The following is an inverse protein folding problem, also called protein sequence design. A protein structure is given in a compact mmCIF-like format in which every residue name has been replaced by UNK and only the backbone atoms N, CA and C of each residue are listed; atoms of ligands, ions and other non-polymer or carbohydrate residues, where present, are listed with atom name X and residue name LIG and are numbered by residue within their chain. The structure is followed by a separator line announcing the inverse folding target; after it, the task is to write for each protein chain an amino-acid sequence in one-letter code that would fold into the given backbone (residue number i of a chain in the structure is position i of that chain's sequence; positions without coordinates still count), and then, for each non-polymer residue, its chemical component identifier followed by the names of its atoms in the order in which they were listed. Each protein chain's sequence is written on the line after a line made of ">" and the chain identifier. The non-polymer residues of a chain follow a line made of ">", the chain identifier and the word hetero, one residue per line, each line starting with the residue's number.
data_IF_369415859322
#
_entry.id   IF_369415859322
#
_cell.length_a   1.000
_cell.length_b   1.000
_cell.length_c   1.000
_cell.angle_alpha   90.00
_cell.angle_beta   90.00
_cell.angle_gamma   90.00
#
_symmetry.space_group_name_H-M   'P 1'
#
loop_
_entity.id
_entity.type
_entity.pdbx_description
1 polymer ?
#
# COMPACT_ATOMS: atom_id res chain seq x y z
N UNK A 1 12.43 13.38 7.73
CA UNK A 1 11.24 12.23 7.54
C UNK A 1 9.84 12.27 8.65
N UNK A 2 9.16 12.06 8.23
CA UNK A 2 7.83 12.82 8.18
C UNK A 2 7.52 11.64 9.67
N UNK A 3 7.03 12.36 11.03
CA UNK A 3 6.74 12.08 12.02
C UNK A 3 5.25 11.92 12.39
N UNK A 4 4.61 10.79 12.94
CA UNK A 4 3.48 11.11 13.27
C UNK A 4 3.22 10.59 14.68
N UNK A 5 2.28 11.29 15.74
CA UNK A 5 1.61 11.02 16.74
C UNK A 5 0.15 10.62 17.23
N UNK A 6 -0.30 9.62 17.78
CA UNK A 6 -1.20 9.11 18.12
C UNK A 6 -1.39 9.29 18.70
N UNK A 7 -2.77 9.56 19.43
CA UNK A 7 -3.67 10.02 20.51
C UNK A 7 -4.66 9.52 21.06
N UNK A 8 -4.60 7.90 22.09
CA UNK A 8 -5.14 6.98 22.96
C UNK A 8 -5.53 7.50 24.39
N UNK A 9 -7.10 7.79 24.80
CA UNK A 9 -7.19 7.87 26.12
C UNK A 9 -6.17 8.67 26.73
N UNK A 10 -6.25 9.57 26.11
CA UNK A 10 -4.86 10.66 26.84
C UNK A 10 -3.49 10.05 26.49
N UNK A 11 -2.68 8.98 26.48
CA UNK A 11 -1.95 8.64 26.04
C UNK A 11 -1.78 9.23 24.54
N UNK A 12 0.14 9.82 24.71
CA UNK A 12 0.35 10.28 23.42
C UNK A 12 1.74 9.18 22.50
N UNK A 13 1.49 8.97 21.50
CA UNK A 13 2.29 7.70 21.18
C UNK A 13 2.87 8.14 19.82
N UNK A 14 4.04 8.54 19.98
CA UNK A 14 5.59 9.13 18.89
C UNK A 14 6.71 9.18 19.57
N UNK A 15 7.67 9.93 18.37
CA UNK A 15 7.23 9.96 16.82
C UNK A 15 7.38 8.39 16.42
N UNK A 16 6.36 8.16 15.53
CA UNK A 16 6.37 6.64 14.84
C UNK A 16 5.92 7.07 13.07
N UNK A 17 7.34 5.94 12.26
CA UNK A 17 7.06 6.66 11.10
C UNK A 17 5.87 6.06 10.03
N UNK A 18 5.65 6.48 9.09
CA UNK A 18 4.76 6.22 8.11
C UNK A 18 4.47 4.70 8.37
N UNK A 19 5.50 4.40 8.19
CA UNK A 19 4.54 2.70 7.62
C UNK A 19 4.32 2.42 9.06
N UNK A 20 4.98 2.95 10.12
CA UNK A 20 4.15 1.80 11.57
C UNK A 20 3.08 2.25 11.72
N UNK A 21 2.48 3.42 11.57
CA UNK A 21 1.49 4.12 11.21
C UNK A 21 0.20 3.45 10.54
N UNK A 22 0.72 3.07 9.17
CA UNK A 22 -0.29 2.20 8.48
C UNK A 22 -0.51 1.01 8.83
N UNK A 23 0.58 0.34 9.85
CA UNK A 23 0.44 -1.45 10.17
C UNK A 23 -0.48 -1.56 11.70
N UNK A 24 -0.35 -0.51 12.48
CA UNK A 24 -1.27 -0.24 13.42
C UNK A 24 -2.71 0.10 13.14
N UNK A 25 -3.02 0.80 11.92
CA UNK A 25 -4.38 0.92 10.88
C UNK A 25 -4.70 -0.04 10.98
N UNK A 26 -3.51 -1.26 9.93
CA UNK A 26 -4.19 -1.96 9.46
C UNK A 26 -4.66 -3.15 10.75
N UNK A 27 -3.48 -3.44 12.43
CA UNK A 27 -3.90 -3.98 13.17
C UNK A 27 -4.94 -3.56 14.37
N UNK A 28 -6.03 -2.52 13.48
CA UNK A 28 -7.08 -2.06 14.51
C UNK A 28 -6.57 -1.22 15.56
N UNK A 29 -5.62 -1.33 15.79
CA UNK A 29 -5.11 -0.17 17.28
C UNK A 29 -5.28 1.46 16.48
N UNK A 30 -5.49 1.67 15.29
CA UNK A 30 -5.17 3.25 14.62
C UNK A 30 -7.11 3.24 13.92
N UNK A 31 -7.86 3.39 14.62
CA UNK A 31 -9.13 3.57 14.12
C UNK A 31 -9.71 5.21 13.25
N UNK A 32 -10.69 5.21 12.88
CA UNK A 32 -11.16 6.45 12.21
C UNK A 32 -11.32 7.44 12.91
N UNK A 33 -11.30 7.42 14.33
CA UNK A 33 -12.17 8.31 15.42
C UNK A 33 -10.58 8.67 16.29
N UNK A 34 -9.20 7.56 15.91
CA UNK A 34 -8.13 7.92 16.50
C UNK A 34 -7.47 9.17 16.37
N UNK A 35 -7.30 10.79 16.81
CA UNK A 35 -6.29 11.41 16.90
C UNK A 35 -5.06 11.21 16.60
N UNK A 36 -4.61 11.58 15.39
CA UNK A 36 -3.47 11.78 14.37
C UNK A 36 -3.19 13.20 14.45
N UNK A 37 -1.79 13.46 14.19
CA UNK A 37 -0.63 14.57 13.72
C UNK A 37 0.22 13.95 13.07
N UNK A 38 0.68 14.72 12.21
CA UNK A 38 2.04 14.98 11.41
C UNK A 38 3.09 15.75 11.81
N UNK A 39 3.85 15.92 11.94
CA UNK A 39 4.93 17.00 12.63
C UNK A 39 4.57 17.58 13.59
N UNK A 40 4.41 18.48 13.84
CA UNK A 40 3.84 19.83 14.54
C UNK A 40 2.34 20.09 14.16
N UNK A 41 1.79 19.49 13.09
CA UNK A 41 0.40 19.46 13.05
C UNK A 41 -0.66 19.63 13.83
N UNK A 42 -1.88 20.75 13.82
CA UNK A 42 -3.23 19.81 14.45
C UNK A 42 -3.30 18.54 14.33
N UNK A 43 -4.14 18.11 15.51
CA UNK A 43 -4.57 16.81 16.26
C UNK A 43 -5.84 16.86 14.88
N UNK A 44 -5.63 15.55 14.42
CA UNK A 44 -7.08 15.00 13.34
C UNK A 44 -7.55 13.85 13.74
N UNK A 45 -8.92 13.49 13.64
CA UNK A 45 -9.33 11.84 13.33
C UNK A 45 -8.52 11.58 12.36
N UNK A 46 -8.26 10.55 12.42
CA UNK A 46 -7.76 9.41 11.50
C UNK A 46 -8.67 9.26 10.29
N UNK A 47 -9.49 9.34 10.41
CA UNK A 47 -10.46 8.92 9.20
C UNK A 47 -10.52 10.11 8.43
N UNK A 48 -10.45 11.49 8.83
CA UNK A 48 -10.50 12.64 8.44
C UNK A 48 -8.93 13.20 7.84
N UNK A 49 -8.45 12.11 8.00
CA UNK A 49 -6.73 12.76 7.25
C UNK A 49 -6.97 11.78 5.43
N UNK A 50 -6.98 12.72 4.60
CA UNK A 50 -7.25 12.33 3.48
C UNK A 50 -6.12 11.52 2.49
N UNK A 51 -6.82 10.04 2.47
CA UNK A 51 -5.49 9.15 1.89
C UNK A 51 -4.83 8.06 2.49
N UNK A 52 -5.16 8.58 4.35
CA UNK A 52 -4.73 7.78 4.71
C UNK A 52 -4.98 6.53 4.88
N UNK A 53 -6.41 5.71 5.25
CA UNK A 53 -6.90 4.86 5.18
C UNK A 53 -6.66 3.87 3.91
N UNK A 54 -6.65 4.78 2.76
CA UNK A 54 -6.44 4.39 1.32
C UNK A 54 -5.06 3.64 0.95
N UNK A 55 -3.75 4.72 1.97
CA UNK A 55 -3.11 4.05 1.74
C UNK A 55 -2.46 2.84 2.26
N UNK A 56 -3.14 2.85 3.51
CA UNK A 56 -3.20 1.14 4.50
C UNK A 56 -3.61 0.36 3.69
N UNK A 57 -4.98 0.11 2.91
CA UNK A 57 -5.42 -0.04 2.19
C UNK A 57 -4.63 -0.66 0.83
N UNK A 58 -3.51 0.18 0.71
CA UNK A 58 -2.62 -0.24 -0.49
C UNK A 58 -2.15 -1.91 -0.60
N UNK A 59 -2.49 -2.53 -1.78
CA UNK A 59 -1.97 -3.94 -2.06
C UNK A 59 0.04 -3.99 -2.12
N UNK A 60 0.58 -3.90 -1.08
CA UNK A 60 1.99 -4.53 -0.52
C UNK A 60 2.88 -5.49 -1.78
N UNK A 61 3.21 -5.17 -2.82
CA UNK A 61 4.27 -6.15 -3.63
C UNK A 61 5.50 -6.22 -2.80
N UNK A 62 5.64 -7.76 -2.59
CA UNK A 62 6.71 -8.06 -2.07
C UNK A 62 7.48 -9.14 -2.77
N UNK A 63 9.11 -8.86 -2.92
CA UNK A 63 9.56 -10.08 -4.22
C UNK A 63 10.27 -11.46 -3.27
N UNK A 64 10.32 -12.52 -3.72
CA UNK A 64 11.10 -13.47 -3.54
C UNK A 64 11.78 -14.32 -4.37
N UNK A 65 12.90 -14.45 -4.16
CA UNK A 65 14.01 -15.43 -4.80
C UNK A 65 13.87 -16.52 -5.70
N UNK A 66 13.60 -17.17 -6.72
CA UNK A 66 12.91 -18.02 -7.37
C UNK A 66 13.73 -19.30 -6.83
N UNK A 67 14.80 -19.59 -6.28
CA UNK A 67 15.45 -20.13 -6.54
C UNK A 67 15.46 -20.99 -3.95
N UNK A 68 16.03 -20.30 -3.88
CA UNK A 68 16.25 -20.30 -2.16
C UNK A 68 14.48 -19.94 -1.45
N UNK A 69 13.93 -19.02 -2.31
CA UNK A 69 12.39 -18.53 -1.35
C UNK A 69 12.91 -16.99 -0.60
N UNK A 70 13.86 -16.78 -0.35
CA UNK A 70 14.11 -15.74 0.35
C UNK A 70 13.23 -15.01 -0.24
N UNK A 71 13.28 -13.50 0.87
CA UNK A 71 12.58 -12.15 0.35
C UNK A 71 13.98 -11.39 -0.04
N UNK A 72 13.67 -11.01 -0.93
CA UNK A 72 14.56 -9.88 -2.06
C UNK A 72 13.94 -8.64 -2.08
N UNK A 73 14.91 -8.01 -2.61
CA UNK A 73 14.23 -6.50 -3.29
C UNK A 73 13.85 -6.44 -4.71
N UNK A 74 13.49 -5.17 -5.17
CA UNK A 74 13.25 -5.41 -6.80
C UNK A 74 14.52 -5.49 -7.56
N UNK A 75 14.32 -6.67 -8.44
CA UNK A 75 15.17 -6.87 -9.23
C UNK A 75 15.38 -5.70 -10.42
N UNK A 76 16.70 -5.47 -10.82
CA UNK A 76 17.97 -6.24 -11.02
C UNK A 76 18.66 -6.48 -9.10
N UNK A 77 18.63 -7.49 -8.69
CA UNK A 77 19.42 -7.82 -7.62
C UNK A 77 20.38 -9.08 -6.94
N UNK A 78 21.39 -9.16 -6.21
CA UNK A 78 21.60 -9.80 -5.56
C UNK A 78 20.83 -10.19 -4.65
N UNK A 79 20.67 -11.65 -4.24
CA UNK A 79 19.83 -12.76 -3.22
C UNK A 79 20.75 -12.50 -2.05
N UNK A 80 20.24 -11.38 -1.08
CA UNK A 80 21.17 -11.76 0.52
C UNK A 80 21.34 -13.22 0.59
N UNK A 81 20.70 -14.35 0.42
CA UNK A 81 20.67 -15.68 1.05
C UNK A 81 21.79 -16.56 -0.03
N UNK A 82 21.15 -16.42 -1.42
CA UNK A 82 21.87 -17.62 -1.90
C UNK A 82 23.21 -17.02 -2.76
N UNK A 83 22.98 -15.64 -2.88
CA UNK A 83 24.00 -15.01 -3.73
C UNK A 83 24.04 -14.84 -5.47
N UNK A 84 23.10 -15.74 -5.61
CA UNK A 84 23.05 -15.24 -7.14
C UNK A 84 22.34 -14.05 -7.43
N UNK A 85 22.62 -13.67 -8.66
CA UNK A 85 22.24 -12.37 -9.33
C UNK A 85 20.67 -12.80 -10.39
N UNK A 86 20.10 -11.48 -9.32
CA UNK A 86 18.62 -11.95 -10.16
C UNK A 86 17.95 -10.77 -11.08
N UNK A 87 17.44 -11.62 -12.35
CA UNK A 87 16.98 -10.59 -13.23
C UNK A 87 15.49 -10.18 -13.07
N UNK A 88 15.18 -11.59 -12.49
CA UNK A 88 13.50 -11.25 -11.93
C UNK A 88 13.18 -11.84 -10.27
N UNK A 89 12.03 -11.99 -9.70
CA UNK A 89 12.15 -13.09 -8.95
C UNK A 89 10.39 -12.90 -8.48
N UNK A 90 9.89 -14.10 -7.85
CA UNK A 90 8.98 -14.36 -7.64
C UNK A 90 7.85 -12.91 -7.03
N UNK A 91 6.73 -12.38 -7.37
CA UNK A 91 6.08 -11.02 -6.45
C UNK A 91 4.66 -12.07 -6.03
N UNK A 92 4.94 -11.32 -4.75
CA UNK A 92 3.72 -12.18 -4.06
C UNK A 92 2.91 -10.47 -3.85
N UNK A 93 1.90 -10.78 -4.09
CA UNK A 93 0.99 -9.20 -3.67
C UNK A 93 0.16 -9.51 -2.45
N UNK A 94 -0.01 -9.32 -1.64
CA UNK A 94 -0.61 -9.29 -0.23
C UNK A 94 -1.82 -7.74 -0.28
N UNK A 95 -3.14 -8.18 -0.13
CA UNK A 95 -4.12 -7.50 -0.22
C UNK A 95 -4.61 -7.11 1.22
N UNK A 96 -4.30 -5.84 2.09
CA UNK A 96 -4.84 -5.19 3.03
C UNK A 96 -5.81 -5.13 3.63
N UNK A 97 -6.89 -5.77 4.61
CA UNK A 97 -8.38 -5.21 4.77
C UNK A 97 -8.19 -4.75 5.64
N UNK A 98 -8.79 -3.47 6.03
CA UNK A 98 -9.19 -3.00 7.26
C UNK A 98 -10.14 -3.14 7.62
N UNK A 99 -10.71 -3.35 9.10
CA UNK A 99 -11.81 -3.62 9.09
C UNK A 99 -12.92 -2.35 9.09
N UNK A 100 -13.82 -2.07 8.63
CA UNK A 100 -14.67 -1.19 8.39
C UNK A 100 -14.46 -0.18 7.29
N UNK A 101 -13.56 -0.26 6.53
CA UNK A 101 -12.82 0.38 5.82
C UNK A 101 -13.07 -0.05 4.57
N UNK A 102 -13.72 0.06 3.42
CA UNK A 102 -13.77 -0.39 2.17
C UNK A 102 -13.44 0.76 1.01
N UNK A 103 -12.28 0.54 0.27
CA UNK A 103 -11.64 1.34 -0.37
C UNK A 103 -12.81 1.63 -1.74
N UNK A 104 -12.73 3.03 -2.08
CA UNK A 104 -13.51 3.47 -3.01
C UNK A 104 -13.00 2.46 -4.68
N UNK A 105 -14.15 2.00 -5.07
CA UNK A 105 -13.74 1.38 -6.32
C UNK A 105 -13.19 2.06 -7.18
N UNK A 106 -11.78 1.40 -8.16
CA UNK A 106 -11.43 1.86 -9.18
C UNK A 106 -12.40 2.53 -10.19
N UNK A 107 -12.35 3.58 -10.86
CA UNK A 107 -13.33 3.80 -12.12
C UNK A 107 -13.23 3.37 -13.52
N UNK A 108 -13.95 2.32 -13.41
CA UNK A 108 -14.44 1.40 -14.78
C UNK A 108 -14.16 2.30 -16.03
N UNK A 109 -13.15 1.65 -16.83
CA UNK A 109 -12.84 2.36 -17.78
C UNK A 109 -14.00 2.94 -19.15
N UNK A 110 -14.11 4.47 -19.51
CA UNK A 110 -14.72 4.91 -20.26
C UNK A 110 -15.29 4.07 -21.52
N UNK A 111 -16.38 3.77 -21.76
CA UNK A 111 -17.11 3.17 -23.30
C UNK A 111 -16.61 3.20 -24.58
N UNK A 112 -15.89 4.34 -24.68
CA UNK A 112 -14.92 5.07 -25.74
C UNK A 112 -14.02 4.59 -26.00
N UNK A 113 -13.07 4.22 -24.59
CA UNK A 113 -11.68 3.82 -24.54
C UNK A 113 -12.28 1.94 -24.46
N UNK A 114 -13.16 1.01 -24.54
CA UNK A 114 -13.08 -0.20 -24.93
C UNK A 114 -13.85 -0.36 -26.42
N UNK A 115 -14.62 0.46 -26.89
CA UNK A 115 -14.67 0.58 -27.93
C UNK A 115 -13.64 0.68 -29.29
N UNK A 116 -12.53 1.99 -28.66
CA UNK A 116 -11.51 2.41 -29.37
C UNK A 116 -10.64 0.58 -29.48
N UNK A 117 -9.85 0.40 -28.02
CA UNK A 117 -9.65 -1.20 -27.90
C UNK A 117 -9.78 -2.25 -29.07
N UNK A 118 -11.43 -2.73 -29.06
CA UNK A 118 -11.52 -3.37 -29.76
C UNK A 118 -11.38 -3.03 -31.12
N UNK A 119 -11.48 -1.74 -31.71
CA UNK A 119 -11.02 -1.45 -32.97
C UNK A 119 -10.08 -1.67 -33.32
N UNK A 120 -8.66 -1.25 -32.48
CA UNK A 120 -6.98 -1.57 -32.59
C UNK A 120 -6.28 -2.92 -32.31
N UNK A 121 -7.72 -3.50 -31.60
CA UNK A 121 -7.55 -5.15 -31.52
C UNK A 121 -7.73 -6.05 -33.04
N UNK A 122 -8.48 -5.66 -33.27
CA UNK A 122 -9.08 -6.34 -34.54
C UNK A 122 -8.34 -6.67 -35.68
N UNK A 123 -7.82 -7.29 -36.14
CA UNK A 123 -6.39 -7.56 -37.16
C UNK A 123 -7.27 -7.17 -38.57
N UNK A 124 -6.76 -6.01 -39.42
CA UNK A 124 -7.32 -5.74 -40.77
C UNK A 124 -6.94 -6.79 -41.76
N UNK A 125 -7.84 -7.72 -42.01
CA UNK A 125 -7.98 -8.51 -43.12
C UNK A 125 -7.90 -8.03 -44.28
N UNK A 126 -6.95 -8.36 -44.91
CA UNK A 126 -6.71 -7.53 -45.95
C UNK A 126 -7.88 -8.07 -47.10
#
# INVERSE_FOLDING_TARGET
>A
MSEWFIRQEDVEIGPVDGRSLLDMIRGGSVTTDTLVRKNDSAWFQAGAVGGLFEAAAESTTEYFCPDCSSKVVKPPCICPHCGIQLSYARAKVSEHKIQGFQPKPKPKRSNSVQKWLQRVQTPRQK
#
